data_IF_492490499339
#
_entry.id   IF_492490499339
#
_cell.length_a   1.000
_cell.length_b   1.000
_cell.length_c   1.000
_cell.angle_alpha   90.00
_cell.angle_beta   90.00
_cell.angle_gamma   90.00
#
_symmetry.space_group_name_H-M   'P 1'
#
loop_
_entity.id
_entity.type
_entity.pdbx_description
1 polymer ?
#
# COMPACT_ATOMS: atom_id res chain seq x y z
N UNK A 1 -11.75 9.39 -9.42
CA UNK A 1 -11.24 8.63 -8.31
C UNK A 1 -10.40 9.42 -7.51
N UNK A 2 -10.41 10.33 -5.55
CA UNK A 2 -10.18 11.51 -5.17
C UNK A 2 -9.02 10.69 -4.57
N UNK A 3 -7.63 11.43 -4.52
CA UNK A 3 -6.35 10.85 -2.86
C UNK A 3 -7.32 10.25 -2.26
N UNK A 4 -7.97 10.86 -1.36
CA UNK A 4 -8.83 10.35 -0.02
C UNK A 4 -9.39 9.02 -0.59
N UNK A 5 -10.32 8.80 -1.85
CA UNK A 5 -10.82 7.68 -1.71
C UNK A 5 -9.86 6.54 -2.32
N UNK A 6 -8.60 6.95 -2.84
CA UNK A 6 -7.77 5.41 -3.23
C UNK A 6 -7.27 5.05 -1.64
N UNK A 7 -6.56 6.17 -1.22
CA UNK A 7 -5.99 5.99 0.11
C UNK A 7 -7.06 5.28 1.10
N UNK A 8 -7.94 5.49 1.12
CA UNK A 8 -8.90 4.53 2.04
C UNK A 8 -9.14 3.74 1.62
N UNK A 9 -9.95 3.11 0.40
CA UNK A 9 -9.49 1.92 -0.22
C UNK A 9 -8.57 0.97 -0.05
N UNK A 10 -7.60 1.59 -0.29
CA UNK A 10 -6.37 0.52 0.08
C UNK A 10 -6.02 0.11 1.34
N UNK A 11 -6.27 1.68 2.66
CA UNK A 11 -6.10 1.13 3.98
C UNK A 11 -6.98 0.10 4.34
N UNK A 12 -8.37 0.28 3.88
CA UNK A 12 -9.59 -1.10 4.65
C UNK A 12 -9.13 -2.20 3.95
N UNK A 13 -8.74 -2.22 2.18
CA UNK A 13 -8.17 -3.69 2.07
C UNK A 13 -6.97 -4.50 2.48
N UNK A 14 -6.05 -3.45 3.17
CA UNK A 14 -4.73 -3.92 3.98
C UNK A 14 -5.03 -4.32 5.40
N UNK A 15 -6.31 -3.58 6.19
CA UNK A 15 -6.72 -4.25 7.75
C UNK A 15 -7.57 -5.46 6.91
N UNK A 16 -8.66 -5.68 6.16
CA UNK A 16 -9.20 -7.24 5.58
C UNK A 16 -8.10 -7.88 5.63
N UNK A 17 -7.31 -7.79 4.55
CA UNK A 17 -6.31 -8.52 4.45
C UNK A 17 -5.46 -9.31 5.66
N UNK A 18 -5.11 -7.94 6.60
CA UNK A 18 -4.67 -8.46 8.07
C UNK A 18 -5.52 -9.56 8.82
N UNK A 19 -6.62 -8.54 8.45
CA UNK A 19 -7.60 -10.01 9.75
C UNK A 19 -8.06 -11.22 8.57
N UNK A 20 -7.44 -11.73 7.55
CA UNK A 20 -7.62 -12.95 6.90
C UNK A 20 -6.58 -13.78 7.23
N UNK A 21 -5.37 -12.85 7.12
CA UNK A 21 -4.13 -13.34 7.76
C UNK A 21 -4.12 -14.05 9.14
N UNK A 22 -3.91 -13.20 10.09
CA UNK A 22 -4.54 -13.42 11.26
C UNK A 22 -5.40 -14.47 11.64
N UNK A 23 -6.37 -14.74 10.99
CA UNK A 23 -7.53 -15.93 11.01
C UNK A 23 -6.72 -17.14 10.22
N UNK A 24 -5.62 -16.87 9.35
CA UNK A 24 -5.38 -18.18 8.49
C UNK A 24 -3.59 -18.73 9.53
N UNK A 25 -3.20 -17.49 10.66
CA UNK A 25 -2.38 -18.18 11.72
C UNK A 25 -2.83 -18.66 12.47
N UNK A 26 -4.46 -18.47 13.12
CA UNK A 26 -4.84 -19.22 14.53
C UNK A 26 -5.45 -20.70 13.51
N UNK A 27 -6.01 -20.83 12.30
CA UNK A 27 -5.88 -22.31 11.97
C UNK A 27 -4.88 -22.85 11.76
N UNK A 28 -3.69 -22.72 11.71
CA UNK A 28 -2.19 -23.20 11.12
C UNK A 28 -1.96 -23.70 12.77
N UNK A 29 -2.18 -22.18 13.53
CA UNK A 29 -0.70 -22.27 15.22
C UNK A 29 -1.39 -22.97 16.30
N UNK A 30 -2.83 -22.22 16.21
CA UNK A 30 -3.78 -22.47 17.38
C UNK A 30 -4.90 -23.98 16.96
N UNK A 31 -5.48 -24.16 15.78
CA UNK A 31 -6.50 -25.50 15.85
C UNK A 31 -5.38 -26.53 15.17
N UNK A 32 -4.61 -26.14 14.48
CA UNK A 32 -3.41 -27.21 13.41
C UNK A 32 -4.44 -27.73 12.54
N UNK A 33 -5.67 -27.25 11.72
CA UNK A 33 -6.06 -27.52 10.86
C UNK A 33 -5.98 -27.76 9.72
N UNK A 34 -4.82 -26.62 9.07
CA UNK A 34 -4.45 -26.05 7.48
C UNK A 34 -3.57 -24.98 7.36
N UNK A 35 -2.50 -25.29 6.49
CA UNK A 35 -1.47 -24.09 6.65
C UNK A 35 -1.85 -23.65 5.32
N UNK A 36 -2.53 -24.10 4.08
CA UNK A 36 -3.23 -23.13 3.56
C UNK A 36 -3.75 -22.04 3.30
N UNK A 37 -4.40 -21.60 4.60
CA UNK A 37 -4.89 -20.10 4.98
C UNK A 37 -3.73 -19.39 5.07
N UNK A 38 -2.06 -19.81 5.76
CA UNK A 38 -1.52 -18.77 5.95
C UNK A 38 -0.80 -18.72 4.84
N UNK A 39 -0.72 -19.52 3.57
CA UNK A 39 -0.18 -19.74 2.51
C UNK A 39 -1.07 -18.49 1.28
N UNK A 40 -2.46 -18.88 0.83
CA UNK A 40 -3.45 -17.90 0.67
C UNK A 40 -3.60 -16.35 1.30
N UNK A 41 -3.74 -16.36 2.53
CA UNK A 41 -3.64 -15.06 2.76
C UNK A 41 -2.39 -13.83 3.46
N UNK A 42 -1.35 -15.01 3.17
CA UNK A 42 -0.40 -13.97 3.42
C UNK A 42 0.22 -13.68 2.04
N UNK A 43 -0.17 -14.15 0.94
CA UNK A 43 0.07 -13.87 -0.18
C UNK A 43 -0.84 -12.75 -0.72
N UNK A 44 -2.18 -13.16 -0.56
CA UNK A 44 -2.80 -11.69 -0.91
C UNK A 44 -2.28 -10.38 0.29
N UNK A 45 -2.15 -10.60 1.23
CA UNK A 45 -1.38 -9.69 2.79
C UNK A 45 -0.44 -8.93 1.45
N UNK A 46 0.27 -9.68 1.52
CA UNK A 46 1.89 -9.51 0.47
C UNK A 46 1.60 -8.31 -0.99
N UNK A 47 0.49 -8.63 -1.42
CA UNK A 47 -0.11 -7.77 -2.83
C UNK A 47 -0.26 -6.43 -2.27
N UNK A 48 -1.23 -6.65 -1.42
CA UNK A 48 -2.27 -5.52 -1.27
C UNK A 48 -1.27 -4.56 -0.10
N UNK A 49 -0.65 -5.17 1.22
CA UNK A 49 0.88 -4.18 1.16
C UNK A 49 1.75 -3.66 0.23
N UNK A 50 2.03 -3.89 -0.75
CA UNK A 50 3.04 -3.36 -1.64
C UNK A 50 1.97 -2.42 -2.03
N UNK A 51 0.69 -2.43 -2.74
CA UNK A 51 0.11 -1.67 -3.52
C UNK A 51 -0.19 -0.76 -1.92
N UNK A 52 -0.70 -0.76 -0.98
CA UNK A 52 -0.61 0.41 0.20
C UNK A 52 0.76 1.15 -0.31
N UNK A 53 1.93 0.79 0.13
CA UNK A 53 3.35 1.12 0.13
C UNK A 53 3.19 1.85 -0.69
N UNK A 54 2.85 2.06 -1.66
CA UNK A 54 3.10 2.57 -3.40
C UNK A 54 2.04 3.58 -3.68
N UNK A 55 0.83 3.45 -2.90
CA UNK A 55 -0.15 4.46 -3.03
C UNK A 55 0.04 5.57 -2.07
N UNK A 56 0.77 5.47 -1.02
CA UNK A 56 1.39 6.01 0.53
C UNK A 56 2.01 6.87 -0.35
N UNK A 57 3.02 6.52 -1.07
CA UNK A 57 4.29 7.42 -1.99
C UNK A 57 3.39 8.26 -2.88
N UNK A 58 2.58 7.71 -3.73
CA UNK A 58 1.91 8.41 -4.55
C UNK A 58 0.96 9.37 -4.14
N UNK A 59 0.57 9.29 -3.03
CA UNK A 59 -0.74 10.00 -2.29
C UNK A 59 0.57 11.51 -1.65
N UNK A 60 1.45 10.94 -1.31
CA UNK A 60 2.64 11.74 -0.61
C UNK A 60 2.77 13.10 -1.60
N UNK A 61 3.19 12.61 -2.85
CA UNK A 61 3.80 13.53 -3.64
C UNK A 61 2.59 14.24 -4.16
N UNK A 62 1.20 14.02 -3.95
CA UNK A 62 0.55 14.52 -4.54
C UNK A 62 0.24 15.91 -3.81
N UNK A 63 -0.31 15.19 -1.95
CA UNK A 63 -0.32 16.16 -1.13
C UNK A 63 0.77 17.15 -0.59
N UNK A 64 2.11 16.70 -0.73
CA UNK A 64 3.41 17.42 -0.71
C UNK A 64 3.66 16.89 0.90
N UNK A 65 3.18 15.59 1.26
CA UNK A 65 3.27 15.18 3.06
C UNK A 65 5.12 15.52 3.42
N UNK A 66 5.55 15.94 4.39
CA UNK A 66 6.33 15.94 5.09
C UNK A 66 6.82 14.48 4.70
N UNK A 67 8.32 13.81 4.93
CA UNK A 67 9.03 12.90 5.19
C UNK A 67 8.64 12.06 6.13
N UNK A 68 8.53 12.90 7.39
CA UNK A 68 7.56 12.29 8.41
C UNK A 68 6.25 11.88 8.61
N UNK A 69 5.32 12.81 7.63
CA UNK A 69 4.14 12.01 7.38
C UNK A 69 4.06 11.21 6.67
N UNK A 70 5.17 10.79 5.58
CA UNK A 70 5.21 9.78 4.34
C UNK A 70 5.62 8.56 5.09
N UNK A 71 6.80 8.56 6.03
CA UNK A 71 7.46 7.51 7.38
C UNK A 71 6.14 7.27 7.78
N UNK A 72 5.66 7.88 8.70
CA UNK A 72 4.27 7.18 9.57
C UNK A 72 3.19 6.04 8.87
N UNK A 73 2.89 6.95 7.68
CA UNK A 73 1.99 6.10 6.66
C UNK A 73 2.62 4.77 6.02
N UNK A 74 3.83 4.45 5.84
CA UNK A 74 4.51 3.20 4.79
C UNK A 74 4.15 2.41 6.49
N UNK A 75 4.96 2.90 7.86
CA UNK A 75 4.99 2.46 8.99
C UNK A 75 3.78 1.92 9.73
N UNK A 76 2.83 2.17 9.45
CA UNK A 76 1.26 1.99 10.00
C UNK A 76 1.04 0.79 9.04
N UNK A 77 1.70 0.17 7.68
CA UNK A 77 1.34 -1.21 7.15
C UNK A 77 1.70 -2.58 7.80
N UNK A 78 2.93 -2.17 8.97
CA UNK A 78 3.66 -2.80 9.48
C UNK A 78 2.49 -3.40 10.90
N UNK A 79 1.84 -2.88 11.27
CA UNK A 79 1.04 -3.59 12.70
C UNK A 79 -0.20 -3.44 12.18
N UNK A 80 -1.38 -5.00 12.30
CA UNK A 80 -2.55 -4.79 11.99
C UNK A 80 -3.53 -3.86 12.29
N UNK A 81 -4.08 -3.66 11.51
CA UNK A 81 -5.09 -2.53 11.49
C UNK A 81 -4.58 -1.13 11.63
N UNK A 82 -3.35 -0.62 11.48
CA UNK A 82 -2.88 0.41 11.90
C UNK A 82 -2.62 1.58 10.98
N UNK A 83 -3.20 0.80 9.62
CA UNK A 83 -3.71 1.64 8.23
C UNK A 83 -4.84 2.33 8.12
N UNK A 84 -5.73 1.84 8.66
CA UNK A 84 -7.19 2.52 9.19
C UNK A 84 -7.14 4.04 9.98
N UNK A 85 -6.28 3.29 10.62
CA UNK A 85 -6.03 4.16 11.69
C UNK A 85 -5.27 5.77 11.83
N UNK A 86 -4.20 5.49 10.68
CA UNK A 86 -3.52 6.61 9.66
C UNK A 86 -4.49 7.12 9.08
N UNK A 87 -5.25 6.36 8.14
CA UNK A 87 -6.44 7.04 7.17
C UNK A 87 -7.20 8.15 8.10
N UNK A 88 -7.68 8.31 9.31
CA UNK A 88 -8.76 8.60 9.85
C UNK A 88 -7.77 9.87 10.28
N UNK A 89 -6.57 9.60 10.69
CA UNK A 89 -5.93 10.81 11.28
C UNK A 89 -5.35 11.27 10.34
N UNK A 90 -4.77 11.47 9.12
CA UNK A 90 -4.72 11.79 8.09
C UNK A 90 -5.99 12.85 7.30
N UNK A 91 -6.91 12.23 7.70
CA UNK A 91 -7.97 12.76 7.07
C UNK A 91 -8.55 13.99 7.89
N UNK A 92 -8.48 13.74 9.07
CA UNK A 92 -8.22 15.19 10.37
C UNK A 92 -7.74 15.99 10.41
N UNK A 93 -6.50 15.56 9.75
CA UNK A 93 -5.31 16.65 9.42
C UNK A 93 -5.53 17.27 7.91
N UNK A 94 -6.50 16.88 7.25
CA UNK A 94 -6.75 17.74 5.73
C UNK A 94 -5.85 17.17 5.17
N UNK A 95 -5.05 16.28 5.38
CA UNK A 95 -3.63 15.56 4.81
C UNK A 95 -3.97 15.07 3.37
N UNK A 96 -5.60 14.69 3.09
CA UNK A 96 -6.26 13.71 2.14
C UNK A 96 -6.92 14.47 1.12
N UNK A 97 -7.19 16.37 1.79
CA UNK A 97 -8.06 16.84 1.26
C UNK A 97 -7.78 17.25 -0.55
N UNK A 98 -8.65 17.48 -1.47
CA UNK A 98 -8.84 18.30 -2.89
C UNK A 98 -8.62 17.00 -3.38
N UNK A 99 -8.22 17.36 -4.80
CA UNK A 99 -8.06 16.31 -6.44
C UNK A 99 -6.84 16.07 -5.80
N UNK A 100 -6.28 15.35 -7.45
CA UNK A 100 -4.97 15.29 -8.31
C UNK A 100 -4.51 16.43 -8.85
N UNK A 101 -3.99 17.07 -7.85
CA UNK A 101 -2.88 18.54 -7.89
C UNK A 101 -2.43 18.39 -9.48
N UNK A 102 -1.53 17.25 -9.86
CA UNK A 102 -1.09 17.26 -10.77
C UNK A 102 -1.81 16.87 -12.23
N UNK A 103 -2.91 16.49 -12.18
CA UNK A 103 -3.62 16.16 -12.95
C UNK A 103 -3.71 17.11 -14.32
N UNK A 104 -3.97 16.63 -15.58
CA UNK A 104 -4.25 17.65 -16.47
C UNK A 104 -5.16 19.12 -15.98
N UNK A 105 -4.56 20.31 -16.50
CA UNK A 105 -5.08 21.38 -15.81
C UNK A 105 -4.65 21.85 -14.53
N UNK A 106 -4.21 21.17 -13.77
CA UNK A 106 -3.83 21.30 -12.46
C UNK A 106 -2.33 22.17 -12.63
N UNK A 107 -1.17 21.93 -11.35
CA UNK A 107 -0.52 22.43 -11.04
C UNK A 107 0.74 22.23 -11.85
N UNK A 108 2.10 22.56 -12.16
CA UNK A 108 2.88 22.51 -12.98
C UNK A 108 4.04 21.48 -12.06
N UNK A 109 4.28 20.18 -12.44
CA UNK A 109 5.50 19.20 -11.80
C UNK A 109 6.43 20.38 -12.09
N UNK A 110 7.08 20.18 -10.77
CA UNK A 110 8.72 20.89 -10.32
C UNK A 110 9.44 19.66 -9.57
N UNK A 111 9.07 19.30 -9.11
CA UNK A 111 10.16 17.59 -9.09
C UNK A 111 10.53 16.37 -10.13
N UNK A 112 11.12 15.50 -9.97
CA UNK A 112 11.07 14.34 -10.87
C UNK A 112 9.95 13.13 -10.74
N UNK A 113 9.71 13.22 -9.21
CA UNK A 113 8.50 12.54 -8.85
C UNK A 113 7.32 13.19 -9.20
N UNK A 114 7.05 14.81 -9.06
CA UNK A 114 5.69 15.16 -9.53
C UNK A 114 5.68 15.19 -11.04
N UNK A 115 6.73 14.79 -12.07
CA UNK A 115 6.63 14.60 -13.44
C UNK A 115 6.39 13.44 -13.57
N UNK A 116 6.71 12.48 -13.13
CA UNK A 116 6.07 10.94 -13.12
C UNK A 116 4.92 10.79 -12.87
N UNK A 117 4.26 11.19 -11.61
CA UNK A 117 3.18 11.30 -11.24
C UNK A 117 2.11 12.36 -12.12
N UNK A 118 2.44 13.12 -12.49
CA UNK A 118 1.83 14.10 -13.60
C UNK A 118 1.23 13.11 -14.82
N UNK A 119 2.41 12.06 -15.59
CA UNK A 119 2.41 11.42 -16.47
C UNK A 119 1.46 10.13 -15.85
N UNK A 120 1.84 9.68 -15.13
CA UNK A 120 0.88 8.94 -14.70
C UNK A 120 -0.78 9.17 -14.90
N UNK A 121 -1.29 10.33 -14.17
CA UNK A 121 -2.58 10.99 -13.97
C UNK A 121 -3.22 11.50 -15.76
N UNK A 122 -2.15 11.44 -16.47
CA UNK A 122 -2.25 11.62 -18.08
C UNK A 122 -2.53 10.76 -18.77
N UNK A 123 -2.12 9.52 -17.93
CA UNK A 123 -2.22 7.84 -19.17
C UNK A 123 -2.86 6.57 -18.13
N UNK A 124 -3.98 6.95 -17.60
CA UNK A 124 -4.34 6.01 -16.75
C UNK A 124 -4.12 4.91 -16.83
N UNK A 125 -3.94 3.98 -17.82
CA UNK A 125 -4.25 2.69 -18.63
C UNK A 125 -2.71 2.47 -18.09
N UNK A 126 -1.54 3.08 -19.06
CA UNK A 126 -0.43 2.94 -18.60
C UNK A 126 0.23 2.98 -17.72
N UNK A 127 -0.38 3.83 -16.05
CA UNK A 127 0.12 3.85 -14.84
C UNK A 127 -0.42 2.95 -14.46
N UNK A 128 -2.20 2.02 -14.59
CA UNK A 128 -2.40 0.83 -14.28
C UNK A 128 -1.34 -0.53 -14.68
N UNK A 129 -1.15 -0.21 -15.81
CA UNK A 129 -0.16 -1.20 -15.98
C UNK A 129 1.57 -1.09 -15.19
N UNK A 130 2.43 0.23 -14.94
CA UNK A 130 2.74 0.13 -14.72
C UNK A 130 3.01 -0.01 -13.12
N UNK A 131 1.37 -0.05 -12.78
CA UNK A 131 1.26 -0.09 -11.01
C UNK A 131 1.27 -1.86 -10.76
N UNK A 132 0.83 -2.15 -11.94
CA UNK A 132 0.84 -3.84 -11.80
C UNK A 132 2.11 -4.77 -11.93
N UNK A 133 2.86 -4.01 -12.61
CA UNK A 133 3.99 -4.72 -13.24
C UNK A 133 4.86 -4.28 -12.22
N UNK A 134 5.14 -2.98 -11.62
CA UNK A 134 5.59 -2.91 -9.92
C UNK A 134 5.24 -3.48 -8.85
N UNK A 135 3.86 -3.62 -8.52
CA UNK A 135 3.21 -5.26 -7.49
C UNK A 135 4.20 -6.40 -7.70
N UNK A 136 3.65 -6.38 -8.82
CA UNK A 136 4.37 -7.96 -9.55
C UNK A 136 5.61 -8.42 -9.39
N UNK A 137 6.46 -7.39 -9.28
CA UNK A 137 7.81 -7.22 -9.50
C UNK A 137 8.28 -7.79 -7.70
N UNK A 138 7.93 -6.06 -7.26
CA UNK A 138 8.27 -6.02 -5.80
C UNK A 138 7.58 -7.41 -5.27
N UNK A 139 6.81 -8.16 -5.48
CA UNK A 139 5.89 -9.53 -5.04
C UNK A 139 6.86 -10.73 -5.08
N UNK A 140 7.63 -10.80 -6.42
CA UNK A 140 8.55 -12.14 -6.76
C UNK A 140 9.80 -11.30 -5.89
N UNK A 141 10.40 -10.16 -6.00
CA UNK A 141 11.61 -9.98 -5.08
C UNK A 141 11.22 -10.82 -3.56
N UNK A 142 10.27 -9.78 -3.35
CA UNK A 142 9.84 -10.37 -1.66
C UNK A 142 9.79 -12.42 -1.82
N UNK A 143 9.22 -12.87 -2.45
CA UNK A 143 9.11 -14.19 -2.52
C UNK A 143 10.30 -15.20 -2.68
N UNK A 144 11.72 -14.53 -3.32
CA UNK A 144 12.88 -14.75 -3.99
C UNK A 144 13.51 -14.66 -2.58
N UNK A 145 13.56 -13.68 -2.01
CA UNK A 145 14.53 -13.50 -0.82
C UNK A 145 13.99 -14.06 0.43
N UNK A 146 12.51 -14.58 0.39
CA UNK A 146 12.49 -15.35 1.16
C UNK A 146 12.14 -14.99 2.63
N UNK A 147 11.79 -15.96 3.84
CA UNK A 147 12.02 -15.31 5.21
C UNK A 147 13.59 -16.09 5.02
N UNK A 148 14.34 -15.16 5.90
CA UNK A 148 15.38 -15.88 6.46
C UNK A 148 15.25 -17.71 6.62
N UNK A 149 16.47 -18.52 6.18
CA UNK A 149 16.19 -20.17 6.10
C UNK A 149 16.88 -19.69 7.90
N UNK A 150 15.47 -20.64 8.33
CA UNK A 150 15.59 -21.23 9.89
C UNK A 150 16.77 -22.28 9.76
N UNK A 151 17.88 -21.91 10.64
CA UNK A 151 18.44 -22.93 10.10
C UNK A 151 18.35 -24.01 11.29
N UNK A 152 18.15 -24.56 10.73
CA UNK A 152 17.52 -26.61 11.49
C UNK A 152 18.92 -26.57 11.86
N UNK A 153 19.15 -26.42 13.32
CA UNK A 153 20.63 -27.37 13.65
C UNK A 153 19.58 -28.07 14.89
#
# INVERSE_FOLDING_TARGET
>A
MTPLVLFRRLAIAEATTWALLLTGMVLKYGTRTTELGVQVFGMVHGVVFIAYCLATVFVAVNQRWSARVTLLGLVSAVPPFMTVWFDRWAERRDLLEGGWRLASGGEAPRSVPEKVQAWMLARPVAAAAVALLAVAALTTVALLVGPPASSSS
#
